data_IF_796627004686
#
_entry.id   IF_796627004686
#
_cell.length_a   1.000
_cell.length_b   1.000
_cell.length_c   1.000
_cell.angle_alpha   90.00
_cell.angle_beta   90.00
_cell.angle_gamma   90.00
#
_symmetry.space_group_name_H-M   'P 1'
#
loop_
_entity.id
_entity.type
_entity.pdbx_description
1 polymer ?
#
# COMPACT_ATOMS: atom_id res chain seq x y z
N UNK A 1 -16.78 -4.19 13.74
CA UNK A 1 -16.93 -5.59 12.89
C UNK A 1 -15.49 -5.50 12.66
N UNK A 2 -14.89 -6.70 12.56
CA UNK A 2 -13.40 -7.04 11.63
C UNK A 2 -14.01 -6.67 10.56
N UNK A 3 -12.56 -5.85 10.02
CA UNK A 3 -12.86 -5.42 8.65
C UNK A 3 -11.76 -6.45 7.71
N UNK A 4 -12.85 -6.84 6.43
CA UNK A 4 -12.36 -7.25 5.53
C UNK A 4 -11.04 -7.22 4.88
N UNK A 5 -10.50 -7.90 4.83
CA UNK A 5 -8.54 -8.09 4.33
C UNK A 5 -8.96 -8.68 3.14
N UNK A 6 -7.91 -7.35 1.78
CA UNK A 6 -7.65 -7.86 0.93
C UNK A 6 -5.90 -8.02 0.16
N UNK A 7 -5.98 -8.38 -0.87
CA UNK A 7 -4.46 -8.63 -1.73
C UNK A 7 -4.81 -8.29 -2.65
N UNK A 8 -4.18 -7.06 -3.31
CA UNK A 8 -4.53 -6.54 -4.93
C UNK A 8 -3.33 -7.29 -5.98
N UNK A 9 -3.67 -7.72 -6.44
CA UNK A 9 -2.56 -8.12 -7.76
C UNK A 9 -2.94 -7.89 -8.92
N UNK A 10 -1.88 -7.53 -9.72
CA UNK A 10 -1.73 -6.61 -10.56
C UNK A 10 -2.37 -5.29 -10.53
N UNK A 11 -2.10 -4.76 -9.28
CA UNK A 11 -2.74 -3.83 -8.54
C UNK A 11 -2.76 -2.59 -9.33
N UNK A 12 -1.98 -2.46 -10.77
CA UNK A 12 -1.40 -0.86 -11.06
C UNK A 12 -1.46 0.32 -10.46
N UNK A 13 -1.93 1.32 -10.39
CA UNK A 13 -1.91 2.53 -9.69
C UNK A 13 -2.94 2.12 -8.78
N UNK A 14 -3.64 1.35 -8.76
CA UNK A 14 -4.28 1.33 -7.31
C UNK A 14 -5.76 1.54 -7.26
N UNK A 15 -6.74 1.71 -8.62
CA UNK A 15 -7.85 1.78 -9.01
C UNK A 15 -9.17 0.68 -8.22
N UNK A 16 -8.47 -0.64 -8.20
CA UNK A 16 -9.63 -1.38 -7.27
C UNK A 16 -9.61 -1.22 -5.85
N UNK A 17 -8.37 -1.29 -5.09
CA UNK A 17 -7.37 -0.90 -4.33
C UNK A 17 -8.24 0.76 -3.46
N UNK A 18 -8.30 1.73 -3.88
CA UNK A 18 -9.71 3.08 -4.03
C UNK A 18 -11.16 2.77 -3.51
N UNK A 19 -11.75 1.63 -4.38
CA UNK A 19 -12.70 0.89 -4.50
C UNK A 19 -12.70 0.18 -3.08
N UNK A 20 -12.12 -0.69 -2.66
CA UNK A 20 -12.02 -1.91 -1.40
C UNK A 20 -11.73 -0.84 -0.27
N UNK A 21 -10.81 -0.02 -0.17
CA UNK A 21 -10.92 0.89 1.06
C UNK A 21 -11.98 1.97 0.88
N UNK A 22 -12.49 2.67 -0.13
CA UNK A 22 -14.22 3.15 0.06
C UNK A 22 -15.38 2.48 0.69
N UNK A 23 -14.97 1.32 0.54
CA UNK A 23 -16.10 0.20 0.63
C UNK A 23 -15.80 -0.29 2.38
N UNK A 24 -14.49 0.17 3.23
CA UNK A 24 -14.38 -0.12 4.43
C UNK A 24 -12.95 -1.22 4.27
N UNK A 25 -12.98 -1.90 3.46
CA UNK A 25 -11.74 -3.32 3.82
C UNK A 25 -10.40 -2.98 3.51
N UNK A 26 -9.30 -3.74 4.35
CA UNK A 26 -8.11 -3.26 4.62
C UNK A 26 -7.05 -3.98 3.62
N UNK A 27 -6.71 -3.01 2.99
CA UNK A 27 -5.09 -3.96 2.04
C UNK A 27 -4.12 -4.72 2.67
N UNK A 28 -4.10 -5.52 2.32
CA UNK A 28 -2.80 -6.61 2.84
C UNK A 28 -1.42 -6.27 2.59
N UNK A 29 -1.60 -6.26 0.96
CA UNK A 29 -0.35 -5.87 -0.06
C UNK A 29 -0.92 -5.47 -1.21
N UNK A 30 -0.06 -4.92 -1.93
CA UNK A 30 -0.58 -4.62 -3.36
C UNK A 30 0.81 -5.13 -4.32
N UNK A 31 0.80 -6.06 -5.20
CA UNK A 31 1.75 -6.89 -5.92
C UNK A 31 1.60 -6.16 -7.50
N UNK A 32 2.49 -5.27 -7.71
CA UNK A 32 2.68 -4.87 -9.03
C UNK A 32 4.09 -4.67 -9.82
N UNK A 33 4.04 -4.44 -10.76
CA UNK A 33 5.27 -5.02 -11.50
C UNK A 33 5.92 -3.62 -11.71
N UNK A 34 5.40 -2.53 -12.53
CA UNK A 34 5.71 -1.21 -12.65
C UNK A 34 5.87 -0.08 -11.44
N UNK A 35 7.32 0.56 -11.79
CA UNK A 35 7.82 1.45 -10.99
C UNK A 35 6.72 2.70 -10.45
N UNK A 36 6.24 3.06 -11.32
CA UNK A 36 5.35 4.45 -11.42
C UNK A 36 3.96 3.88 -10.78
N UNK A 37 3.59 3.35 -11.57
CA UNK A 37 2.37 2.33 -10.42
C UNK A 37 2.50 2.03 -9.28
N UNK A 38 3.73 1.40 -8.76
CA UNK A 38 4.13 1.21 -7.59
C UNK A 38 3.98 2.57 -6.22
N UNK A 39 5.20 3.49 -7.08
CA UNK A 39 5.12 4.64 -6.48
C UNK A 39 3.71 5.28 -5.94
N UNK A 40 2.49 5.90 -7.25
CA UNK A 40 1.55 5.99 -6.86
C UNK A 40 0.51 5.16 -5.60
N UNK A 41 0.43 4.41 -5.99
CA UNK A 41 0.40 2.81 -4.62
C UNK A 41 0.52 3.52 -3.42
N UNK A 42 2.01 3.30 -3.45
CA UNK A 42 2.83 3.60 -2.05
C UNK A 42 2.52 5.28 -1.64
N UNK A 43 2.38 6.19 -2.28
CA UNK A 43 1.38 7.85 -1.95
C UNK A 43 0.20 7.53 -1.51
N UNK A 44 -0.82 6.84 -2.54
CA UNK A 44 -2.21 6.66 -1.83
C UNK A 44 -2.39 5.96 -0.78
N UNK A 45 -1.69 4.43 -0.31
CA UNK A 45 -1.14 4.44 0.77
C UNK A 45 -1.12 5.36 2.80
N UNK A 46 -0.02 6.37 1.91
CA UNK A 46 0.37 7.24 2.76
C UNK A 46 -0.74 8.08 2.82
N UNK A 47 -1.31 8.42 2.06
CA UNK A 47 -2.51 9.32 1.86
C UNK A 47 -3.82 9.24 2.36
N UNK A 48 -3.98 7.55 2.60
CA UNK A 48 -5.04 7.19 3.34
C UNK A 48 -4.64 7.09 4.52
N UNK A 49 -3.55 6.46 5.24
CA UNK A 49 -3.08 6.57 6.56
C UNK A 49 -3.27 8.06 7.08
N UNK A 50 -2.63 8.82 6.62
CA UNK A 50 -2.53 10.32 6.79
C UNK A 50 -4.11 11.00 7.08
N UNK A 51 -5.01 10.46 6.18
CA UNK A 51 -6.19 10.99 6.19
C UNK A 51 -6.94 10.36 7.43
N UNK A 52 -6.68 8.86 7.63
CA UNK A 52 -7.11 7.65 9.00
C UNK A 52 -6.78 9.16 10.43
N UNK A 53 -5.35 9.88 9.89
CA UNK A 53 -5.08 10.64 11.53
C UNK A 53 -5.32 11.93 10.82
N UNK A 54 -6.65 12.23 10.43
CA UNK A 54 -6.61 13.75 10.15
C UNK A 54 -5.66 14.60 9.91
N UNK A 55 -4.25 13.78 9.16
CA UNK A 55 -3.18 14.55 9.09
C UNK A 55 -2.99 15.26 7.32
N UNK A 56 -3.87 15.19 6.82
CA UNK A 56 -4.05 15.44 5.48
C UNK A 56 -3.46 16.81 4.53
N UNK A 57 -3.31 17.41 5.38
CA UNK A 57 -2.26 18.95 5.53
C UNK A 57 -0.94 18.57 4.73
N UNK A 58 -0.46 17.54 5.32
CA UNK A 58 0.88 16.50 5.12
C UNK A 58 0.68 16.21 3.40
N UNK A 59 -0.56 16.23 3.22
CA UNK A 59 -0.70 15.58 1.48
C UNK A 59 -0.45 16.50 0.70
N UNK A 60 -1.15 17.96 1.20
CA UNK A 60 -1.31 19.08 0.35
C UNK A 60 0.10 19.83 0.54
N UNK A 61 1.13 19.45 1.20
CA UNK A 61 2.50 20.27 1.45
C UNK A 61 2.83 19.29 0.56
N UNK A 62 2.98 18.10 0.24
CA UNK A 62 3.36 17.21 -0.45
C UNK A 62 2.94 17.69 -2.04
N UNK A 63 2.15 18.24 -2.68
CA UNK A 63 1.51 18.40 -3.78
C UNK A 63 1.56 19.75 -4.14
N UNK A 64 1.88 20.53 -3.16
CA UNK A 64 2.59 21.62 -3.09
C UNK A 64 4.35 22.58 -3.34
N UNK A 65 4.89 21.03 -3.70
CA UNK A 65 6.35 20.76 -3.60
C UNK A 65 6.63 21.44 -2.44
N UNK A 66 6.67 21.31 -0.94
CA UNK A 66 7.11 22.03 -0.01
C UNK A 66 7.75 20.77 1.04
N UNK A 67 7.56 19.66 0.78
CA UNK A 67 8.32 18.62 0.90
C UNK A 67 8.47 17.02 -0.21
N UNK A 68 9.65 16.77 -0.27
CA UNK A 68 9.54 15.58 -1.07
C UNK A 68 9.16 14.65 -1.43
N UNK A 69 9.00 13.14 -2.03
CA UNK A 69 8.20 12.08 -2.14
C UNK A 69 8.65 11.14 -1.08
N UNK A 70 9.97 11.37 -0.72
CA UNK A 70 10.15 10.20 0.12
C UNK A 70 10.31 11.25 1.71
N UNK A 71 10.20 12.02 1.46
CA UNK A 71 9.51 12.70 2.74
C UNK A 71 8.07 12.21 3.28
N UNK A 72 7.30 12.32 2.19
CA UNK A 72 6.07 12.35 2.07
C UNK A 72 5.90 10.86 2.80
N UNK A 73 6.26 9.89 1.52
CA UNK A 73 6.31 8.36 2.25
C UNK A 73 6.55 8.56 3.87
N UNK A 74 7.93 8.96 4.43
CA UNK A 74 8.29 9.00 5.39
C UNK A 74 7.02 9.39 6.82
N UNK A 75 6.37 9.53 5.83
CA UNK A 75 4.92 10.43 7.46
C UNK A 75 4.27 8.73 7.51
N UNK A 76 4.11 7.93 6.82
CA UNK A 76 3.11 6.45 7.06
C UNK A 76 4.60 5.53 7.76
N UNK A 77 3.79 4.54 8.57
CA UNK A 77 4.78 3.45 8.90
C UNK A 77 5.39 2.58 8.28
N UNK A 78 6.51 2.09 8.13
CA UNK A 78 7.48 1.73 7.00
C UNK A 78 7.00 0.21 6.82
N UNK A 79 6.25 -0.52 7.47
CA UNK A 79 5.31 -1.68 6.82
C UNK A 79 4.20 -1.60 5.91
N UNK A 80 3.44 0.09 6.02
CA UNK A 80 2.64 0.24 4.81
C UNK A 80 3.14 0.26 3.72
N UNK A 81 4.28 1.16 3.59
CA UNK A 81 5.04 1.39 2.12
C UNK A 81 5.38 0.18 1.70
N UNK A 82 6.35 -1.11 2.93
CA UNK A 82 6.45 -2.21 2.04
C UNK A 82 5.85 -2.97 2.13
N UNK A 83 4.25 -2.67 2.22
CA UNK A 83 3.18 -3.46 1.27
C UNK A 83 2.84 -3.37 0.03
N UNK A 84 3.32 -2.32 -0.35
CA UNK A 84 3.53 -2.35 -2.00
C UNK A 84 4.61 -3.07 -2.58
N UNK A 85 4.41 -4.67 -2.90
CA UNK A 85 5.35 -4.98 -3.75
C UNK A 85 5.86 -5.12 -4.78
N UNK A 86 7.11 -4.36 -5.41
CA UNK A 86 7.10 -3.90 -6.66
C UNK A 86 8.02 -5.28 -7.33
N UNK A 87 7.44 -6.11 -7.48
CA UNK A 87 8.02 -6.88 -8.67
C UNK A 87 6.84 -7.74 -9.82
N UNK A 88 7.44 -8.43 -10.61
CA UNK A 88 6.81 -9.01 -11.48
C UNK A 88 6.22 -10.36 -10.67
N UNK A 89 4.74 -10.35 -11.22
CA UNK A 89 4.98 -12.56 -10.62
C UNK A 89 5.15 -13.39 -11.55
N UNK A 90 5.77 -13.91 -10.83
CA UNK A 90 7.30 -15.49 -12.01
C UNK A 90 7.01 -16.50 -10.88
N UNK A 91 7.40 -17.92 -11.45
CA UNK A 91 7.77 -18.66 -10.73
C UNK A 91 8.81 -18.47 -9.44
N UNK A 92 9.53 -17.43 -10.21
CA UNK A 92 10.85 -17.13 -9.78
C UNK A 92 10.57 -16.26 -8.46
N UNK A 93 9.95 -15.12 -8.35
CA UNK A 93 9.24 -14.42 -7.26
C UNK A 93 8.49 -14.99 -6.54
N UNK A 94 7.82 -15.41 -7.04
CA UNK A 94 6.11 -16.49 -5.93
C UNK A 94 6.62 -16.49 -4.61
N UNK A 95 8.15 -17.21 -3.82
CA UNK A 95 8.34 -17.32 -3.35
C UNK A 95 8.64 -15.95 -2.27
N UNK A 96 9.13 -15.01 -2.88
CA UNK A 96 9.37 -13.64 -1.93
C UNK A 96 8.18 -12.75 -2.12
N UNK A 97 7.31 -13.48 -2.84
CA UNK A 97 6.46 -12.23 -2.95
C UNK A 97 5.12 -13.15 -1.37
N UNK A 98 5.16 -14.38 -1.56
CA UNK A 98 4.89 -15.05 -0.45
C UNK A 98 5.25 -14.64 1.00
N UNK A 99 6.66 -14.74 1.17
CA UNK A 99 7.08 -14.10 2.66
C UNK A 99 7.26 -12.41 2.77
N UNK A 100 6.70 -11.92 2.20
CA UNK A 100 6.18 -10.59 2.32
C UNK A 100 5.19 -10.43 2.74
N UNK A 101 3.92 -11.32 1.85
CA UNK A 101 2.27 -10.84 2.73
C UNK A 101 2.85 -11.74 3.94
N UNK A 102 3.05 -12.65 4.22
CA UNK A 102 3.09 -13.39 5.57
C UNK A 102 3.70 -12.44 6.46
N UNK A 103 4.90 -11.36 5.86
CA UNK A 103 5.30 -10.56 7.38
C UNK A 103 4.40 -9.27 7.27
N UNK A 104 3.29 -9.30 6.64
CA UNK A 104 2.27 -8.10 6.64
C UNK A 104 0.85 -8.67 7.68
N UNK A 105 0.88 -10.09 7.35
CA UNK A 105 -0.43 -10.80 8.09
C UNK A 105 -0.42 -11.40 9.71
N UNK A 106 1.58 -11.29 9.95
CA UNK A 106 1.81 -11.68 11.29
C UNK A 106 1.48 -12.59 12.01
N UNK A 107 1.36 -13.69 12.62
CA UNK A 107 0.80 -14.60 13.51
C UNK A 107 -0.90 -14.86 12.75
N UNK A 108 -1.62 -13.80 12.99
CA UNK A 108 -2.99 -14.09 12.41
C UNK A 108 -3.06 -14.84 11.04
N UNK A 109 -2.52 -16.18 10.92
CA UNK A 109 -3.15 -17.34 9.76
C UNK A 109 -4.22 -17.93 10.29
N UNK A 110 -5.36 -17.14 9.62
CA UNK A 110 -6.97 -17.74 10.66
C UNK A 110 -7.60 -17.96 8.59
N UNK A 111 -6.90 -18.95 8.35
CA UNK A 111 -6.96 -19.16 7.13
C UNK A 111 -7.08 -21.26 6.94
#
# INVERSE_FOLDING_TARGET
>A
MKSLKYIDLFAGAGGLSEGFIRAGFEPIAHVEMNIDACDTLRTRTTFHYLKGQNRTEEYYDYLKNKITREEFWSRAPKNLIESVINTEISQETLPYIFNKIDDQIGKQKDW
#
